data_IF_180179106789
#
_entry.id   IF_180179106789
#
_cell.length_a   1.000
_cell.length_b   1.000
_cell.length_c   1.000
_cell.angle_alpha   90.00
_cell.angle_beta   90.00
_cell.angle_gamma   90.00
#
_symmetry.space_group_name_H-M   'P 1'
#
loop_
_entity.id
_entity.type
_entity.pdbx_description
1 polymer ?
#
# COMPACT_ATOMS: atom_id res chain seq x y z
N UNK A 1 -31.84 15.69 60.83
CA UNK A 1 -31.87 15.34 59.71
C UNK A 1 -30.11 16.03 59.01
N UNK A 2 -29.45 16.17 59.51
CA UNK A 2 -27.79 16.01 58.62
C UNK A 2 -27.53 14.68 58.72
N UNK A 3 -27.17 13.84 59.78
CA UNK A 3 -26.86 12.85 59.42
C UNK A 3 -27.97 11.36 58.94
N UNK A 4 -29.18 11.77 58.41
CA UNK A 4 -29.46 10.53 57.42
C UNK A 4 -29.14 11.06 56.03
N UNK A 5 -29.00 12.39 55.99
CA UNK A 5 -28.68 12.48 54.41
C UNK A 5 -27.07 12.43 54.32
N UNK A 6 -26.30 12.31 55.06
CA UNK A 6 -25.08 11.70 54.78
C UNK A 6 -25.08 10.53 54.55
N UNK A 7 -25.54 9.62 55.27
CA UNK A 7 -25.71 7.60 55.12
C UNK A 7 -26.24 7.34 53.82
N UNK A 8 -27.13 8.34 53.28
CA UNK A 8 -28.01 8.22 52.05
C UNK A 8 -27.28 8.44 50.95
N UNK A 9 -26.33 9.23 50.69
CA UNK A 9 -25.39 9.93 49.92
C UNK A 9 -23.73 8.93 49.75
N UNK A 10 -23.53 8.58 51.36
CA UNK A 10 -22.35 7.43 50.93
C UNK A 10 -22.93 5.88 50.63
N UNK A 11 -24.83 5.96 50.70
CA UNK A 11 -24.81 4.50 50.20
C UNK A 11 -25.31 4.26 48.89
N UNK A 12 -25.60 5.10 48.46
CA UNK A 12 -25.49 5.69 46.86
C UNK A 12 -24.60 5.66 45.97
N UNK A 13 -23.39 6.13 46.55
CA UNK A 13 -22.03 6.59 46.51
C UNK A 13 -21.38 4.87 46.32
N UNK A 14 -21.14 3.99 47.82
CA UNK A 14 -20.44 2.95 47.26
C UNK A 14 -22.13 1.97 46.45
N UNK A 15 -23.07 2.16 46.72
CA UNK A 15 -24.14 0.89 45.10
C UNK A 15 -23.92 1.50 44.28
N UNK A 16 -23.17 2.64 43.84
CA UNK A 16 -22.69 3.08 42.13
C UNK A 16 -21.75 2.42 41.60
N UNK A 17 -20.66 2.30 43.12
CA UNK A 17 -19.89 1.34 42.91
C UNK A 17 -19.64 0.14 42.82
N UNK A 18 -20.50 -0.69 43.23
CA UNK A 18 -20.82 -1.87 43.56
C UNK A 18 -21.62 -1.92 42.22
N UNK A 19 -22.43 -1.44 41.82
CA UNK A 19 -23.27 -1.58 40.32
C UNK A 19 -22.79 -1.60 39.19
N UNK A 20 -21.35 -1.14 39.41
CA UNK A 20 -20.06 -0.98 38.23
C UNK A 20 -19.68 -2.11 38.12
N UNK A 21 -19.32 -2.87 39.40
CA UNK A 21 -18.98 -4.16 39.49
C UNK A 21 -19.15 -5.17 39.00
N UNK A 22 -20.32 -5.41 38.94
CA UNK A 22 -21.65 -6.31 38.84
C UNK A 22 -21.41 -6.10 37.14
N UNK A 23 -21.35 -5.09 36.39
CA UNK A 23 -21.47 -5.33 35.33
C UNK A 23 -20.52 -6.00 34.40
N UNK A 24 -20.34 -7.57 33.52
CA UNK A 24 -18.83 -7.90 32.81
C UNK A 24 -18.40 -7.17 32.21
N UNK A 25 -17.13 -7.06 31.48
CA UNK A 25 -15.99 -6.49 31.25
C UNK A 25 -16.91 -5.60 29.50
N UNK A 26 -16.34 -4.17 29.16
CA UNK A 26 -16.83 -3.50 27.60
C UNK A 26 -15.47 -3.35 27.23
N UNK A 27 -15.92 -3.46 25.91
CA UNK A 27 -14.68 -2.73 25.23
C UNK A 27 -15.03 -1.17 24.82
N UNK A 28 -13.73 -0.53 25.21
CA UNK A 28 -13.85 1.28 25.38
C UNK A 28 -12.52 1.47 24.33
N UNK A 29 -12.01 1.27 23.79
CA UNK A 29 -11.28 1.07 22.25
C UNK A 29 -10.79 -0.13 21.95
N UNK A 30 -10.49 0.51 20.44
CA UNK A 30 -10.17 -0.58 19.60
C UNK A 30 -8.73 0.14 18.70
N UNK A 31 -7.90 -0.12 18.37
CA UNK A 31 -6.55 0.32 18.58
C UNK A 31 -5.85 -0.91 17.42
N UNK A 32 -5.50 -0.34 15.50
CA UNK A 32 -5.34 -1.14 14.90
C UNK A 32 -6.72 -0.62 13.72
N UNK A 33 -5.83 -0.87 12.38
CA UNK A 33 -6.58 -0.30 11.20
C UNK A 33 -6.97 -1.56 10.42
N UNK A 34 -8.11 -2.14 10.64
CA UNK A 34 -8.69 -3.55 10.00
C UNK A 34 -8.73 -3.44 8.35
N UNK A 35 -8.83 -2.09 8.00
CA UNK A 35 -8.80 -2.61 6.58
C UNK A 35 -7.90 -2.50 5.84
N UNK A 36 -6.63 -2.55 6.45
CA UNK A 36 -5.21 -3.13 6.06
C UNK A 36 -5.09 -4.70 6.24
N UNK A 37 -5.67 -5.21 6.70
CA UNK A 37 -5.60 -6.82 7.13
C UNK A 37 -6.16 -7.64 5.50
N UNK A 38 -6.45 -6.15 4.77
CA UNK A 38 -6.37 -7.34 3.18
C UNK A 38 -5.21 -7.21 2.43
N UNK A 39 -4.31 -6.80 2.71
CA UNK A 39 -2.63 -5.73 2.30
C UNK A 39 -1.26 -6.02 2.75
N UNK A 40 -1.70 -6.45 4.37
CA UNK A 40 -0.60 -6.35 5.54
C UNK A 40 -1.05 -7.65 5.91
N UNK A 41 0.15 -8.71 5.98
CA UNK A 41 0.13 -9.56 6.98
C UNK A 41 0.58 -9.28 8.68
N UNK A 42 0.49 -10.24 9.61
CA UNK A 42 0.23 -9.77 11.05
C UNK A 42 0.08 -8.50 11.73
N UNK A 43 -0.89 -8.07 11.39
CA UNK A 43 -1.60 -7.00 11.59
C UNK A 43 -2.34 -7.79 12.65
N UNK A 44 -2.33 -6.78 14.28
CA UNK A 44 -3.00 -6.79 15.31
C UNK A 44 -4.05 -5.64 15.76
N UNK A 45 -5.05 -5.96 15.82
CA UNK A 45 -6.10 -5.44 16.25
C UNK A 45 -6.19 -5.82 17.94
N UNK A 46 -6.33 -4.60 18.88
CA UNK A 46 -6.02 -4.65 20.11
C UNK A 46 -7.66 -4.01 20.88
N UNK A 47 -8.35 -4.76 21.19
CA UNK A 47 -9.65 -4.33 22.02
C UNK A 47 -9.64 -4.38 23.56
N UNK A 48 -9.17 -3.42 23.85
CA UNK A 48 -9.23 -2.74 25.07
C UNK A 48 -10.40 -2.70 26.25
N UNK A 49 -10.43 -2.99 27.22
CA UNK A 49 -11.82 -3.40 27.93
C UNK A 49 -11.68 -2.14 29.41
N UNK A 50 -12.78 -1.98 29.57
CA UNK A 50 -13.16 -1.30 30.90
C UNK A 50 -12.35 -2.20 32.61
N UNK A 51 -11.94 -3.48 32.17
CA UNK A 51 -11.42 -3.89 33.24
C UNK A 51 -10.16 -5.14 32.95
N UNK A 52 -9.63 -5.68 33.59
CA UNK A 52 -8.67 -6.65 33.47
C UNK A 52 -9.60 -8.13 33.10
N UNK A 53 -9.13 -8.99 32.32
CA UNK A 53 -9.56 -9.87 32.41
C UNK A 53 -8.88 -10.88 32.60
N UNK A 54 -9.79 -12.45 32.62
CA UNK A 54 -9.31 -13.29 33.24
C UNK A 54 -9.00 -14.35 31.90
N UNK A 55 -7.64 -14.97 32.08
CA UNK A 55 -7.01 -15.82 30.65
C UNK A 55 -7.72 -17.00 30.36
N UNK A 56 -8.75 -17.30 31.33
CA UNK A 56 -9.60 -18.49 30.55
C UNK A 56 -10.71 -18.01 29.90
N UNK A 57 -11.09 -16.81 29.18
CA UNK A 57 -11.95 -16.15 28.51
C UNK A 57 -11.30 -16.16 27.04
N UNK A 58 -10.18 -16.84 27.04
CA UNK A 58 -9.51 -16.72 25.08
C UNK A 58 -9.82 -18.65 24.72
N UNK A 59 -10.26 -18.81 25.76
CA UNK A 59 -11.28 -20.46 25.39
C UNK A 59 -12.30 -20.35 24.22
N UNK A 60 -12.90 -19.46 24.52
CA UNK A 60 -14.13 -18.77 23.93
C UNK A 60 -14.09 -18.10 22.85
N UNK A 61 -13.14 -17.71 22.89
CA UNK A 61 -12.51 -16.00 21.53
C UNK A 61 -12.38 -17.01 20.17
N UNK A 62 -13.59 -16.87 19.47
CA UNK A 62 -13.12 -17.06 17.92
C UNK A 62 -13.32 -15.42 17.02
N UNK A 63 -13.01 -16.00 15.84
CA UNK A 63 -13.15 -14.68 14.83
C UNK A 63 -14.69 -15.64 13.71
N UNK A 64 -15.23 -14.97 13.04
CA UNK A 64 -16.57 -15.23 12.38
C UNK A 64 -16.27 -14.68 11.00
N UNK A 65 -16.43 -14.91 10.02
CA UNK A 65 -15.89 -15.97 9.58
C UNK A 65 -14.10 -16.51 9.76
N UNK A 66 -14.58 -17.74 9.97
CA UNK A 66 -13.00 -18.51 10.24
C UNK A 66 -11.24 -17.89 10.02
N UNK A 67 -10.73 -17.39 10.17
CA UNK A 67 -9.20 -16.63 9.74
C UNK A 67 -8.36 -17.11 10.56
N UNK A 68 -7.26 -17.08 9.87
CA UNK A 68 -5.64 -17.46 10.87
C UNK A 68 -5.20 -16.39 11.53
N UNK A 69 -5.21 -16.89 12.97
CA UNK A 69 -5.06 -15.51 13.77
C UNK A 69 -4.74 -16.35 15.16
N UNK A 70 -3.69 -15.45 15.19
CA UNK A 70 -3.09 -15.77 16.99
C UNK A 70 -3.85 -14.39 17.92
N UNK A 71 -4.51 -15.27 18.90
CA UNK A 71 -5.31 -14.47 19.67
C UNK A 71 -4.54 -14.68 21.37
N UNK A 72 -4.20 -13.73 22.07
CA UNK A 72 -3.93 -13.77 23.50
C UNK A 72 -4.74 -12.00 24.34
N UNK A 73 -5.00 -12.68 25.81
CA UNK A 73 -5.07 -11.72 26.49
C UNK A 73 -3.92 -10.86 27.43
N UNK A 74 -4.19 -10.17 27.17
CA UNK A 74 -2.77 -9.25 27.80
C UNK A 74 -3.69 -7.87 28.98
N UNK A 75 -3.81 -8.33 30.00
CA UNK A 75 -4.36 -7.43 30.99
C UNK A 75 -6.30 -7.31 30.98
N UNK A 76 -6.32 -6.22 30.68
CA UNK A 76 -7.64 -5.54 30.39
C UNK A 76 -7.78 -5.67 28.59
N UNK A 77 -6.76 -5.91 27.76
CA UNK A 77 -7.01 -5.83 26.36
C UNK A 77 -7.17 -7.45 26.12
N UNK A 78 -7.63 -7.71 24.86
CA UNK A 78 -7.70 -8.43 23.84
C UNK A 78 -7.14 -8.01 22.50
N UNK A 79 -5.76 -8.85 22.26
CA UNK A 79 -5.02 -8.76 21.16
C UNK A 79 -5.31 -10.00 20.15
N UNK A 80 -5.84 -9.30 19.03
CA UNK A 80 -5.76 -10.29 17.67
C UNK A 80 -4.99 -10.46 17.10
N UNK A 81 -3.90 -10.97 16.26
CA UNK A 81 -2.67 -10.62 15.38
C UNK A 81 -3.08 -11.80 14.06
N UNK A 82 -3.51 -11.10 12.66
CA UNK A 82 -3.51 -12.08 11.66
C UNK A 82 -2.66 -12.45 11.14
N UNK A 83 -2.02 -13.86 11.10
CA UNK A 83 -0.93 -14.24 10.69
C UNK A 83 -1.06 -14.68 8.74
N UNK A 84 -1.96 -14.40 8.51
CA UNK A 84 -2.92 -14.14 7.56
C UNK A 84 -3.47 -13.27 6.79
N UNK A 85 -3.60 -12.67 5.57
CA UNK A 85 -4.30 -11.68 4.70
C UNK A 85 -6.22 -12.39 4.70
N UNK A 86 -7.11 -11.14 5.38
CA UNK A 86 -8.55 -11.55 5.49
C UNK A 86 -9.30 -11.15 3.65
N UNK A 87 -10.39 -11.81 3.92
CA UNK A 87 -11.14 -11.75 2.58
C UNK A 87 -11.22 -10.28 2.36
N UNK A 88 -11.49 -9.97 0.57
CA UNK A 88 -11.96 -8.36 0.88
C UNK A 88 -13.45 -8.27 0.88
N UNK A 89 -14.11 -7.12 0.91
CA UNK A 89 -15.80 -7.08 1.10
C UNK A 89 -16.60 -7.71 2.09
N UNK A 90 -15.67 -8.53 2.87
CA UNK A 90 -16.39 -9.68 4.15
C UNK A 90 -16.26 -8.97 5.95
N UNK A 91 -17.52 -9.05 6.14
CA UNK A 91 -17.90 -9.06 7.49
C UNK A 91 -17.08 -9.85 8.65
N UNK A 92 -16.37 -9.39 9.36
CA UNK A 92 -15.26 -10.20 10.10
C UNK A 92 -16.48 -9.98 11.78
N UNK A 93 -16.25 -11.02 12.61
CA UNK A 93 -16.98 -10.72 14.34
C UNK A 93 -15.86 -11.33 14.81
N UNK A 94 -14.93 -10.92 16.02
CA UNK A 94 -14.58 -11.23 16.83
C UNK A 94 -15.25 -11.77 18.53
N UNK A 95 -15.62 -12.70 18.73
CA UNK A 95 -16.84 -13.28 19.43
C UNK A 95 -16.47 -13.69 20.67
N UNK A 96 -16.35 -13.26 22.00
CA UNK A 96 -16.41 -14.27 23.43
C UNK A 96 -17.71 -14.01 23.81
N UNK A 97 -18.27 -15.24 23.76
CA UNK A 97 -19.73 -15.37 24.08
C UNK A 97 -19.51 -14.96 26.03
N UNK A 98 -18.14 -15.41 26.75
CA UNK A 98 -18.10 -15.40 27.95
C UNK A 98 -16.59 -14.99 28.36
N UNK A 99 -16.68 -13.69 28.09
CA UNK A 99 -15.52 -12.44 28.12
C UNK A 99 -16.04 -12.04 30.14
N UNK A 100 -14.55 -12.73 30.72
CA UNK A 100 -14.80 -12.91 32.12
C UNK A 100 -13.51 -11.54 32.79
N UNK A 101 -14.28 -10.99 33.82
CA UNK A 101 -13.32 -10.08 34.18
C UNK A 101 -12.71 -10.80 35.66
N UNK A 102 -11.24 -10.53 35.64
CA UNK A 102 -10.24 -10.83 36.57
C UNK A 102 -10.29 -10.54 37.46
N UNK A 103 -11.10 -9.15 38.54
CA UNK A 103 -11.24 -8.50 39.30
C UNK A 103 -12.53 -8.77 39.72
N UNK A 104 -13.77 -8.74 38.96
CA UNK A 104 -14.90 -9.08 39.70
C UNK A 104 -15.80 -10.63 39.14
N UNK A 105 -14.84 -11.18 38.69
CA UNK A 105 -15.17 -12.47 38.24
C UNK A 105 -16.86 -12.06 37.04
N UNK A 106 -17.76 -11.18 37.22
CA UNK A 106 -18.50 -10.73 35.87
C UNK A 106 -18.30 -11.26 34.67
N UNK A 107 -19.08 -11.44 34.65
CA UNK A 107 -19.17 -12.19 32.78
C UNK A 107 -19.83 -11.10 31.60
N UNK A 108 -19.51 -11.17 30.80
CA UNK A 108 -20.06 -10.48 29.51
C UNK A 108 -19.62 -11.01 27.88
N UNK A 109 -20.39 -11.05 26.96
CA UNK A 109 -20.27 -11.10 25.50
C UNK A 109 -19.56 -9.99 25.01
N UNK A 110 -17.98 -10.38 24.25
CA UNK A 110 -17.54 -9.19 23.19
C UNK A 110 -17.97 -9.81 22.13
N UNK A 111 -18.55 -8.95 21.21
CA UNK A 111 -18.92 -8.71 20.01
C UNK A 111 -18.71 -7.50 19.35
N UNK A 112 -17.61 -8.15 18.82
CA UNK A 112 -16.72 -6.72 17.59
C UNK A 112 -16.64 -7.04 16.51
N UNK A 113 -17.51 -6.31 15.70
CA UNK A 113 -17.71 -6.14 14.32
C UNK A 113 -16.72 -5.46 13.14
N UNK A 114 -15.99 -6.01 12.36
CA UNK A 114 -15.54 -5.00 11.11
C UNK A 114 -16.14 -5.58 9.48
N UNK A 115 -15.63 -4.65 8.81
CA UNK A 115 -15.91 -5.21 7.40
C UNK A 115 -14.69 -4.52 6.71
N UNK A 116 -13.95 -5.29 6.02
CA UNK A 116 -12.91 -4.92 5.20
C UNK A 116 -13.51 -4.79 3.86
N UNK A 117 -12.36 -3.86 3.38
CA UNK A 117 -12.71 -3.32 2.38
C UNK A 117 -12.74 -4.09 1.15
N UNK A 118 -13.51 -3.25 -0.09
CA UNK A 118 -13.52 -3.99 -1.65
C UNK A 118 -11.86 -4.26 -1.84
N UNK A 119 -11.75 -5.27 -3.17
CA UNK A 119 -10.86 -5.12 -3.55
C UNK A 119 -11.04 -3.83 -4.77
N UNK A 120 -9.95 -3.16 -5.06
CA UNK A 120 -9.75 -1.63 -5.80
C UNK A 120 -8.38 -1.77 -6.64
N UNK A 121 -8.52 -1.78 -8.25
CA UNK A 121 -7.55 -1.26 -8.78
C UNK A 121 -8.23 0.61 -9.52
N UNK A 122 -6.92 1.16 -8.92
CA UNK A 122 -6.59 2.66 -9.81
C UNK A 122 -5.87 2.28 -11.28
N UNK A 123 -6.23 3.51 -12.18
CA UNK A 123 -5.52 3.39 -13.38
C UNK A 123 -5.83 4.75 -13.47
N UNK A 124 -5.04 4.98 -14.81
CA UNK A 124 -4.70 6.28 -15.52
C UNK A 124 -5.21 6.14 -16.89
N UNK A 125 -6.62 6.45 -17.22
CA UNK A 125 -6.92 6.30 -18.64
C UNK A 125 -6.68 7.81 -19.27
N UNK A 126 -5.73 7.80 -20.12
CA UNK A 126 -5.26 9.01 -20.92
C UNK A 126 -6.12 9.11 -22.28
N UNK A 127 -6.57 10.61 -22.58
CA UNK A 127 -7.49 10.52 -23.49
C UNK A 127 -7.01 10.67 -24.52
N UNK A 128 -5.46 10.58 -25.20
CA UNK A 128 -5.02 10.38 -26.26
C UNK A 128 -3.37 10.95 -26.02
N UNK A 129 -3.39 10.97 -27.14
CA UNK A 129 -1.41 11.44 -27.41
C UNK A 129 -1.19 12.98 -26.86
N UNK A 130 0.28 13.01 -25.89
CA UNK A 130 0.56 14.10 -25.40
C UNK A 130 0.21 15.38 -26.41
N UNK A 131 0.56 15.51 -27.35
CA UNK A 131 0.56 16.94 -28.60
C UNK A 131 -1.08 17.22 -29.18
N UNK A 132 -1.91 16.25 -28.53
CA UNK A 132 -3.24 16.68 -29.11
C UNK A 132 -3.46 18.52 -28.29
N UNK A 133 -4.43 18.55 -29.57
CA UNK A 133 -4.68 20.14 -29.26
C UNK A 133 -5.52 20.74 -28.61
N UNK A 134 -6.45 19.67 -28.09
CA UNK A 134 -7.62 19.64 -26.93
C UNK A 134 -6.96 19.85 -25.70
N UNK A 135 -7.95 19.88 -24.81
CA UNK A 135 -7.35 19.64 -23.29
C UNK A 135 -8.46 18.93 -22.81
N UNK A 136 -8.76 18.03 -23.68
CA UNK A 136 -9.73 17.14 -23.01
C UNK A 136 -9.26 16.05 -21.99
N UNK A 137 -9.70 16.43 -20.66
CA UNK A 137 -8.94 15.46 -19.67
C UNK A 137 -8.60 13.95 -19.70
N UNK A 138 -7.49 13.84 -19.11
CA UNK A 138 -7.02 12.27 -18.69
C UNK A 138 -7.95 11.98 -17.42
N UNK A 139 -8.14 10.98 -17.07
CA UNK A 139 -8.63 10.45 -15.72
C UNK A 139 -7.87 9.60 -15.07
N UNK A 140 -8.07 10.07 -13.62
CA UNK A 140 -7.41 8.70 -12.79
C UNK A 140 -8.67 8.23 -12.15
N UNK A 141 -8.96 6.81 -12.37
CA UNK A 141 -10.22 6.03 -12.26
C UNK A 141 -10.17 4.93 -11.13
N UNK A 142 -10.49 5.20 -10.24
CA UNK A 142 -11.04 3.87 -9.65
C UNK A 142 -12.13 2.53 -9.33
N UNK A 143 -11.68 1.41 -9.67
CA UNK A 143 -12.73 0.32 -10.29
C UNK A 143 -12.77 -0.42 -9.07
N UNK A 144 -13.90 -0.93 -8.73
CA UNK A 144 -14.48 -1.83 -7.38
C UNK A 144 -14.23 -3.33 -7.86
N UNK A 145 -13.69 -4.07 -8.31
CA UNK A 145 -13.67 -5.36 -8.67
C UNK A 145 -14.67 -5.94 -8.09
N UNK A 146 -15.30 -5.86 -7.04
CA UNK A 146 -16.00 -6.73 -6.40
C UNK A 146 -17.16 -6.45 -6.98
N UNK A 147 -17.73 -4.87 -7.26
CA UNK A 147 -19.14 -4.71 -7.55
C UNK A 147 -18.94 -4.13 -8.86
N UNK A 148 -17.79 -4.24 -10.16
CA UNK A 148 -17.51 -3.79 -10.95
C UNK A 148 -18.06 -2.55 -11.16
N UNK A 149 -17.97 -1.37 -10.56
CA UNK A 149 -18.70 0.15 -10.10
C UNK A 149 -17.01 0.96 -10.54
N UNK A 150 -16.93 1.88 -11.09
CA UNK A 150 -16.06 2.96 -11.03
C UNK A 150 -16.30 3.91 -10.70
N UNK A 151 -15.44 5.11 -10.38
CA UNK A 151 -15.49 6.65 -9.91
C UNK A 151 -14.22 7.07 -10.39
N UNK A 152 -14.12 8.00 -10.96
CA UNK A 152 -13.32 9.13 -11.39
C UNK A 152 -12.89 10.11 -10.25
N UNK A 153 -11.64 9.86 -9.54
CA UNK A 153 -10.94 10.98 -8.44
C UNK A 153 -10.11 11.91 -8.73
N UNK A 154 -9.61 12.02 -10.01
CA UNK A 154 -9.18 12.98 -10.80
C UNK A 154 -9.30 13.24 -12.07
N UNK A 155 -9.44 14.37 -12.68
CA UNK A 155 -9.76 14.58 -14.15
C UNK A 155 -8.59 16.06 -14.57
N UNK A 156 -7.99 15.80 -14.98
CA UNK A 156 -6.56 17.25 -15.44
C UNK A 156 -5.92 16.29 -16.99
N UNK A 157 -5.77 17.83 -17.78
CA UNK A 157 -5.10 17.18 -19.03
C UNK A 157 -4.00 16.95 -18.80
N UNK A 158 -3.04 16.10 -20.06
CA UNK A 158 -2.02 15.51 -19.92
C UNK A 158 -1.40 14.95 -18.42
N UNK A 159 -2.03 14.33 -17.71
CA UNK A 159 -1.34 13.36 -16.39
C UNK A 159 -0.34 12.56 -16.76
N UNK A 160 0.63 12.75 -16.34
CA UNK A 160 1.81 11.50 -16.20
C UNK A 160 1.88 10.06 -15.65
N UNK A 161 1.50 10.82 -14.27
CA UNK A 161 1.55 9.79 -13.28
C UNK A 161 0.84 10.20 -12.52
N UNK A 162 -0.10 9.14 -11.13
CA UNK A 162 -0.31 9.77 -10.52
C UNK A 162 0.08 8.44 -9.44
N UNK A 163 -0.52 9.33 -7.88
CA UNK A 163 -0.07 8.31 -6.49
C UNK A 163 -1.72 8.31 -5.87
N UNK A 164 -2.05 7.51 -5.51
CA UNK A 164 -2.77 7.12 -4.51
C UNK A 164 -2.70 7.25 -2.84
N UNK A 165 -3.78 8.61 -2.22
CA UNK A 165 -3.41 8.66 -0.87
C UNK A 165 -4.17 8.32 -0.57
N UNK A 166 -3.87 8.17 1.43
CA UNK A 166 -4.92 7.40 2.11
C UNK A 166 -6.35 8.48 2.02
N UNK A 167 -6.16 9.39 1.71
CA UNK A 167 -7.16 10.47 1.62
C UNK A 167 -7.50 11.14 0.32
N UNK A 168 -7.39 10.43 -0.83
CA UNK A 168 -7.34 11.16 -2.08
C UNK A 168 -6.55 10.62 -3.16
N UNK A 169 -5.95 11.50 -3.81
CA UNK A 169 -4.97 11.37 -4.80
C UNK A 169 -4.07 12.73 -5.05
N UNK A 170 -2.80 12.24 -5.78
CA UNK A 170 -2.04 13.58 -6.51
C UNK A 170 -1.46 12.91 -7.91
N UNK A 171 -1.61 13.95 -8.56
CA UNK A 171 -1.28 13.59 -10.15
C UNK A 171 -0.28 14.39 -10.75
N UNK A 172 0.56 13.96 -10.65
CA UNK A 172 1.51 14.89 -12.02
C UNK A 172 1.26 15.04 -13.19
N UNK A 173 0.45 16.68 -13.57
CA UNK A 173 0.06 17.11 -14.32
C UNK A 173 1.36 17.97 -15.16
N UNK A 174 1.21 17.46 -16.44
CA UNK A 174 2.13 18.49 -17.36
C UNK A 174 1.47 19.32 -18.28
N UNK A 175 1.80 20.75 -18.20
CA UNK A 175 1.21 21.64 -19.31
C UNK A 175 1.89 21.67 -20.43
N UNK A 176 1.38 22.65 -21.54
CA UNK A 176 1.55 22.23 -22.78
C UNK A 176 2.37 22.89 -23.44
N UNK A 177 3.50 23.51 -22.52
CA UNK A 177 4.64 24.44 -22.48
C UNK A 177 5.98 23.99 -21.96
N UNK A 178 5.13 22.04 -20.89
CA UNK A 178 6.43 21.76 -20.51
C UNK A 178 6.81 21.64 -19.08
N UNK A 179 5.67 22.35 -18.57
CA UNK A 179 5.49 22.86 -16.89
C UNK A 179 4.53 21.36 -16.28
N UNK A 180 6.19 21.25 -15.17
CA UNK A 180 5.47 19.97 -14.38
C UNK A 180 4.63 20.51 -13.27
N UNK A 181 3.47 20.07 -13.04
CA UNK A 181 2.91 20.22 -11.65
C UNK A 181 2.12 19.41 -10.55
N UNK A 182 1.96 19.23 -9.43
CA UNK A 182 1.32 18.28 -8.31
C UNK A 182 0.45 18.53 -8.40
N UNK A 183 -0.90 18.11 -8.93
CA UNK A 183 -2.46 18.34 -8.81
C UNK A 183 -2.47 17.51 -7.76
N UNK A 184 -3.86 17.85 -6.44
CA UNK A 184 -4.18 17.26 -5.44
C UNK A 184 -5.81 16.87 -5.56
N UNK A 185 -6.30 15.92 -5.30
CA UNK A 185 -7.66 16.06 -4.86
C UNK A 185 -7.84 15.26 -3.36
N UNK A 186 -8.47 15.84 -2.64
CA UNK A 186 -9.00 15.31 -1.06
C UNK A 186 -10.06 14.05 -1.42
N UNK A 187 -10.55 13.25 -0.01
CA UNK A 187 -11.60 12.48 -0.12
C UNK A 187 -12.83 13.15 -0.26
N UNK A 188 -12.76 14.86 0.06
CA UNK A 188 -14.03 15.30 0.22
C UNK A 188 -14.04 15.93 -1.38
N UNK A 189 -13.67 15.77 -2.19
CA UNK A 189 -13.32 16.60 -3.72
C UNK A 189 -12.96 17.57 -3.61
N UNK A 190 -11.83 17.98 -2.98
CA UNK A 190 -11.20 19.66 -2.74
C UNK A 190 -10.20 19.32 -3.65
N UNK A 191 -10.08 20.11 -4.33
CA UNK A 191 -8.60 20.12 -5.41
C UNK A 191 -7.83 21.35 -4.69
N UNK A 192 -5.93 20.69 -5.25
CA UNK A 192 -4.96 22.06 -4.77
C UNK A 192 -3.84 21.20 -5.21
N UNK A 193 -3.24 22.33 -5.56
CA UNK A 193 -1.72 21.75 -5.93
C UNK A 193 -0.53 21.74 -5.24
N UNK A 194 1.08 21.07 -5.21
CA UNK A 194 1.41 20.43 -4.08
C UNK A 194 2.60 21.71 -5.43
N UNK A 195 4.08 22.01 -3.77
CA UNK A 195 5.07 23.09 -5.26
C UNK A 195 5.73 21.84 -5.12
N UNK A 196 6.46 21.94 -6.21
CA UNK A 196 7.72 21.35 -6.36
C UNK A 196 9.15 22.09 -6.33
N UNK A 197 10.42 21.35 -6.53
CA UNK A 197 11.96 21.73 -5.84
C UNK A 197 12.17 23.16 -6.77
N UNK A 198 11.67 23.31 -7.95
CA UNK A 198 11.79 23.51 -9.47
C UNK A 198 10.92 23.62 -10.76
N UNK A 199 11.76 24.22 -11.31
CA UNK A 199 11.29 23.82 -12.75
C UNK A 199 11.29 22.58 -13.29
N UNK A 200 11.51 21.49 -13.97
CA UNK A 200 12.30 20.38 -14.05
C UNK A 200 11.68 19.09 -14.09
N UNK A 201 12.21 18.09 -14.74
CA UNK A 201 10.95 17.12 -14.11
C UNK A 201 10.85 16.20 -13.50
N UNK A 202 9.98 15.81 -13.26
CA UNK A 202 9.28 15.08 -12.24
C UNK A 202 8.94 13.83 -12.73
N UNK A 203 9.08 12.67 -11.98
CA UNK A 203 9.46 10.83 -11.90
C UNK A 203 9.20 10.00 -11.03
N UNK A 204 8.63 8.86 -11.26
CA UNK A 204 8.57 7.98 -9.93
C UNK A 204 7.74 8.74 -8.78
N UNK A 205 6.59 9.07 -9.03
CA UNK A 205 5.74 9.87 -7.77
C UNK A 205 5.25 8.53 -7.48
N UNK A 206 5.21 8.61 -5.93
CA UNK A 206 4.64 7.53 -5.14
C UNK A 206 3.86 7.93 -3.91
N UNK A 207 2.96 7.43 -3.35
CA UNK A 207 2.32 7.55 -2.21
C UNK A 207 2.72 6.56 -1.22
N UNK A 208 3.05 6.86 0.50
CA UNK A 208 3.04 6.08 1.01
C UNK A 208 1.38 5.67 1.56
N UNK A 209 0.90 4.21 1.57
CA UNK A 209 -0.73 3.95 1.75
C UNK A 209 -1.15 4.10 3.25
N UNK A 210 0.01 4.54 4.29
CA UNK A 210 -0.57 5.01 5.57
C UNK A 210 0.13 5.64 5.95
N UNK A 211 1.62 6.66 5.47
CA UNK A 211 1.96 7.78 6.61
C UNK A 211 1.12 9.10 5.49
N UNK A 212 0.28 8.87 4.91
CA UNK A 212 0.12 10.39 4.21
C UNK A 212 1.14 11.46 3.72
N UNK A 213 2.07 10.36 2.80
CA UNK A 213 3.24 11.46 2.36
C UNK A 213 3.30 10.88 0.41
N UNK A 214 3.44 11.60 0.20
CA UNK A 214 4.41 11.59 -1.44
C UNK A 214 5.54 11.77 -1.43
N UNK A 215 6.26 11.01 -2.25
CA UNK A 215 7.67 11.07 -2.94
C UNK A 215 7.46 10.88 -4.36
N UNK A 216 8.93 11.44 -4.93
CA UNK A 216 8.92 11.63 -6.29
C UNK A 216 10.69 11.82 -6.95
N UNK A 217 11.06 11.91 -7.86
CA UNK A 217 12.24 12.39 -8.21
C UNK A 217 12.42 13.10 -8.96
N UNK A 218 13.09 14.27 -8.94
CA UNK A 218 13.55 15.24 -9.61
C UNK A 218 14.88 15.56 -10.02
N UNK A 219 14.67 16.02 -11.34
CA UNK A 219 15.69 16.30 -11.88
C UNK A 219 15.42 18.21 -12.36
N UNK A 220 16.32 19.36 -12.15
CA UNK A 220 16.16 20.14 -12.80
C UNK A 220 17.18 21.44 -11.46
N UNK A 221 16.57 22.56 -12.03
CA UNK A 221 17.20 23.74 -11.06
C UNK A 221 16.14 23.82 -9.70
N UNK A 222 16.83 24.50 -8.52
CA UNK A 222 16.13 24.71 -7.54
C UNK A 222 14.93 26.38 -7.67
N UNK A 223 14.20 26.05 -7.44
CA UNK A 223 13.12 27.37 -7.56
C UNK A 223 13.83 29.05 -7.38
N UNK A 224 15.02 28.54 -6.22
CA UNK A 224 15.33 29.67 -5.72
C UNK A 224 16.97 29.99 -6.47
N UNK A 225 17.34 29.03 -7.44
CA UNK A 225 18.06 28.93 -8.13
C UNK A 225 19.69 28.57 -7.44
N UNK A 226 19.70 28.25 -6.15
CA UNK A 226 20.72 28.02 -5.30
C UNK A 226 21.16 26.34 -5.39
N UNK A 227 20.54 25.90 -5.91
CA UNK A 227 20.79 24.08 -5.72
C UNK A 227 20.53 23.63 -7.37
N UNK A 228 21.13 22.98 -8.35
CA UNK A 228 20.68 22.07 -9.36
C UNK A 228 20.77 20.06 -9.09
N UNK A 229 19.47 19.66 -8.99
CA UNK A 229 18.97 18.40 -8.76
C UNK A 229 19.04 17.14 -9.97
N UNK A 230 20.08 16.70 -9.39
CA UNK A 230 20.11 15.09 -10.83
C UNK A 230 19.34 14.12 -9.92
N UNK A 231 18.19 13.92 -10.39
CA UNK A 231 17.86 12.49 -9.94
C UNK A 231 17.67 12.57 -8.27
N UNK A 232 17.64 13.46 -7.78
CA UNK A 232 17.28 13.68 -6.30
C UNK A 232 15.95 13.59 -5.67
N UNK A 233 15.82 12.41 -5.12
CA UNK A 233 14.48 11.96 -4.26
C UNK A 233 13.71 12.92 -3.43
N UNK A 234 12.36 13.69 -3.49
CA UNK A 234 11.71 14.37 -2.65
C UNK A 234 10.70 13.51 -1.82
N UNK A 235 9.86 14.32 -0.87
CA UNK A 235 9.10 14.00 0.08
C UNK A 235 8.12 15.15 0.20
N UNK A 236 7.25 15.05 0.12
CA UNK A 236 5.88 16.46 0.31
C UNK A 236 4.96 15.58 1.51
N UNK A 237 3.91 16.44 1.71
CA UNK A 237 3.01 15.94 2.91
C UNK A 237 1.85 16.34 1.53
N UNK A 238 0.59 15.69 1.71
CA UNK A 238 -0.52 16.89 0.74
C UNK A 238 -1.52 17.01 1.72
N UNK A 239 -1.45 16.75 2.94
CA UNK A 239 -2.14 17.55 3.74
C UNK A 239 -1.44 19.10 4.36
N UNK A 240 -0.30 19.21 4.20
CA UNK A 240 0.33 20.90 4.35
C UNK A 240 0.66 21.37 2.96
N UNK A 241 -0.26 21.64 1.92
CA UNK A 241 -0.13 22.11 0.33
C UNK A 241 1.12 23.56 0.42
N UNK A 242 0.80 23.99 1.39
CA UNK A 242 1.69 25.06 1.38
C UNK A 242 3.25 24.66 1.55
N UNK A 243 3.90 23.69 2.17
CA UNK A 243 5.23 23.47 2.88
C UNK A 243 6.04 23.08 1.32
N UNK A 244 6.86 23.67 1.35
CA UNK A 244 8.07 23.18 0.75
C UNK A 244 8.79 21.69 0.67
N UNK A 245 8.75 20.85 -0.43
CA UNK A 245 8.64 19.73 -0.57
C UNK A 245 10.30 19.26 0.22
N UNK A 246 10.69 18.82 0.63
CA UNK A 246 12.04 18.05 1.17
C UNK A 246 13.04 17.02 0.32
N UNK A 247 14.50 17.16 0.32
CA UNK A 247 14.96 16.35 -0.55
C UNK A 247 15.39 15.55 0.93
N UNK A 248 15.07 14.03 0.12
CA UNK A 248 15.48 13.05 1.17
C UNK A 248 17.64 12.95 1.27
N UNK A 249 17.89 12.93 2.70
CA UNK A 249 18.98 12.84 2.23
C UNK A 249 19.41 11.50 2.51
N UNK A 250 20.60 11.42 1.39
CA UNK A 250 21.46 9.81 1.55
C UNK A 250 22.64 9.89 2.80
N UNK A 251 23.19 8.70 2.87
CA UNK A 251 24.24 8.41 3.64
C UNK A 251 25.74 9.40 3.96
N UNK A 252 25.83 10.16 2.56
CA UNK A 252 26.90 10.99 2.23
C UNK A 252 26.35 12.47 2.98
N UNK A 253 25.26 12.42 3.32
CA UNK A 253 24.48 13.54 3.51
C UNK A 253 24.35 14.71 2.65
N UNK A 254 23.96 13.89 1.35
CA UNK A 254 23.93 14.96 -0.10
C UNK A 254 22.30 14.26 -0.57
N UNK A 255 21.54 15.15 -0.86
CA UNK A 255 20.61 14.81 -1.46
C UNK A 255 20.35 13.18 -2.06
N UNK A 256 19.62 12.37 -2.02
CA UNK A 256 20.18 11.29 -2.24
C UNK A 256 19.21 10.56 -3.79
N UNK A 257 20.26 10.60 -4.62
CA UNK A 257 19.99 10.13 -5.72
C UNK A 257 19.43 9.18 -6.55
N UNK A 258 18.75 8.93 -7.25
CA UNK A 258 17.80 7.02 -6.78
C UNK A 258 16.86 7.45 -8.54
N UNK A 259 17.26 5.81 -8.74
CA UNK A 259 16.48 5.46 -10.07
C UNK A 259 15.36 4.40 -10.17
N UNK A 260 15.30 3.85 -8.56
CA UNK A 260 14.29 2.79 -7.96
C UNK A 260 13.98 3.20 -6.56
N UNK A 261 12.95 3.25 -5.96
CA UNK A 261 12.57 3.71 -4.60
C UNK A 261 11.11 3.26 -4.31
N UNK A 262 11.06 2.63 -2.72
CA UNK A 262 9.80 2.66 -2.46
C UNK A 262 9.22 2.77 -0.88
N UNK A 263 8.03 2.90 -0.53
CA UNK A 263 7.78 3.65 0.44
C UNK A 263 7.62 1.48 1.47
N UNK A 264 7.84 1.61 2.53
CA UNK A 264 7.64 0.25 3.29
C UNK A 264 6.60 0.16 3.73
N UNK A 265 5.82 -0.68 3.85
CA UNK A 265 4.05 -0.55 3.73
C UNK A 265 4.02 -0.83 5.77
N UNK A 266 2.83 -0.40 6.06
CA UNK A 266 2.89 0.06 7.42
C UNK A 266 4.18 1.22 8.23
N UNK A 267 5.14 1.69 7.83
CA UNK A 267 6.16 2.13 8.17
C UNK A 267 6.05 3.67 7.55
N UNK A 268 7.15 4.63 8.59
CA UNK A 268 7.59 5.98 8.21
C UNK A 268 8.52 5.89 7.77
N UNK A 269 9.30 4.72 6.84
CA UNK A 269 10.53 4.33 6.11
C UNK A 269 10.14 4.04 4.61
N UNK A 270 11.18 4.47 3.75
CA UNK A 270 11.43 4.10 2.57
C UNK A 270 12.84 3.61 1.83
N UNK A 271 12.76 2.12 1.11
CA UNK A 271 14.36 2.12 0.59
C UNK A 271 14.37 2.51 -0.92
N UNK A 272 15.23 3.09 -1.05
CA UNK A 272 16.22 3.48 -2.32
C UNK A 272 17.38 3.06 -2.76
N UNK A 273 17.48 2.73 -3.79
CA UNK A 273 18.82 2.27 -4.59
C UNK A 273 19.99 3.72 -4.78
N UNK A 274 20.67 3.54 -4.49
CA UNK A 274 21.58 4.91 -4.17
C UNK A 274 22.22 4.94 -5.65
N UNK A 275 22.95 6.16 -6.31
CA UNK A 275 23.46 6.07 -7.27
C UNK A 275 24.57 4.86 -7.28
N UNK A 276 25.46 5.01 -6.42
CA UNK A 276 26.33 3.57 -6.22
C UNK A 276 25.83 2.50 -6.48
N UNK A 277 25.04 2.23 -6.48
CA UNK A 277 24.12 0.81 -6.39
C UNK A 277 24.08 0.35 -4.90
N UNK A 278 24.28 0.97 -3.66
CA UNK A 278 23.64 0.19 -2.67
C UNK A 278 22.06 0.58 -2.36
N UNK A 279 21.79 -0.52 -1.04
CA UNK A 279 20.43 -0.13 -0.82
C UNK A 279 20.24 0.79 0.61
N UNK A 280 19.67 1.89 0.59
CA UNK A 280 19.58 2.42 1.89
C UNK A 280 17.60 2.51 2.23
N UNK A 281 18.20 2.14 3.82
CA UNK A 281 16.98 2.77 4.19
C UNK A 281 16.75 3.99 5.12
N UNK A 282 15.79 5.26 4.68
CA UNK A 282 15.83 5.92 5.11
C UNK A 282 14.27 6.19 5.93
N UNK A 283 14.13 6.75 7.15
CA UNK A 283 12.63 7.61 7.74
C UNK A 283 12.76 8.98 6.88
N UNK A 284 11.00 8.58 6.31
CA UNK A 284 10.36 9.75 5.22
C UNK A 284 10.18 10.97 6.08
N UNK A 285 10.23 11.00 7.79
CA UNK A 285 9.76 11.69 8.52
C UNK A 285 11.36 12.65 8.66
N UNK A 286 12.29 12.36 8.17
CA UNK A 286 13.57 12.76 8.46
C UNK A 286 13.98 12.43 10.38
N UNK A 287 13.48 11.84 11.27
CA UNK A 287 13.48 11.96 12.39
C UNK A 287 15.30 10.86 12.55
N UNK A 288 15.08 9.92 11.91
CA UNK A 288 15.96 8.97 12.00
C UNK A 288 17.07 8.89 11.01
N UNK A 289 18.94 9.00 11.18
CA UNK A 289 19.51 9.16 10.05
C UNK A 289 19.18 7.74 8.73
N UNK A 290 19.49 8.10 7.64
CA UNK A 290 19.69 6.93 6.95
C UNK A 290 20.84 5.64 6.89
N UNK A 291 20.55 4.42 6.81
CA UNK A 291 20.84 3.23 7.33
C UNK A 291 21.33 2.39 5.75
N UNK A 292 22.19 1.68 5.79
CA UNK A 292 23.12 1.12 5.00
C UNK A 292 22.08 -0.74 4.49
N UNK A 293 21.74 -0.90 4.02
CA UNK A 293 21.60 -2.18 3.98
C UNK A 293 22.67 -3.50 2.71
N UNK A 294 23.04 -2.27 2.21
CA UNK A 294 24.29 -3.19 1.81
C UNK A 294 24.15 -3.07 -0.29
N UNK A 295 24.94 -3.55 -0.80
CA UNK A 295 25.11 -4.40 -2.02
C UNK A 295 24.23 -5.14 -2.83
N UNK A 296 22.96 -4.88 -2.50
CA UNK A 296 22.27 -6.60 -2.76
C UNK A 296 21.59 -6.42 -4.77
N UNK A 297 22.14 -5.71 -5.31
CA UNK A 297 21.85 -5.98 -6.86
C UNK A 297 20.57 -4.68 -7.01
N UNK A 298 20.09 -4.78 -8.05
CA UNK A 298 18.48 -3.60 -8.54
C UNK A 298 17.46 -3.96 -7.78
N UNK A 299 16.87 -2.66 -7.00
CA UNK A 299 15.80 -2.75 -6.32
C UNK A 299 14.03 -2.98 -7.24
N UNK A 300 13.67 -4.21 -7.02
CA UNK A 300 12.69 -4.70 -7.75
C UNK A 300 11.49 -4.42 -7.62
N UNK A 301 11.04 -4.30 -6.62
CA UNK A 301 9.74 -4.30 -5.44
C UNK A 301 9.96 -4.17 -4.00
N UNK A 302 8.44 -4.19 -3.35
CA UNK A 302 7.94 -4.80 -2.24
C UNK A 302 7.78 -6.03 -2.58
N UNK A 303 8.03 -6.69 -1.64
CA UNK A 303 7.26 -8.43 -1.86
C UNK A 303 6.03 -8.28 -1.36
N UNK A 304 4.67 -8.56 -1.94
CA UNK A 304 3.15 -8.29 -1.01
C UNK A 304 3.13 -8.70 -0.27
N UNK A 305 2.26 -8.13 1.14
CA UNK A 305 2.05 -8.41 2.19
C UNK A 305 3.00 -8.22 3.42
N UNK A 306 4.16 -7.65 2.36
CA UNK A 306 4.73 -7.91 3.78
C UNK A 306 5.86 -6.15 3.78
N UNK A 307 6.84 -6.38 4.71
CA UNK A 307 7.62 -5.35 4.64
C UNK A 307 9.04 -5.52 3.87
N UNK A 308 9.21 -6.34 3.16
CA UNK A 308 10.52 -6.95 2.74
C UNK A 308 10.63 -6.10 1.62
N UNK A 309 11.68 -6.51 0.69
CA UNK A 309 12.11 -5.95 -0.28
C UNK A 309 12.86 -7.19 -1.60
N UNK A 310 12.40 -7.04 -2.68
CA UNK A 310 12.38 -8.31 -3.66
C UNK A 310 13.93 -7.40 -4.18
N UNK A 311 15.12 -8.16 -4.67
CA UNK A 311 16.33 -7.56 -5.40
C UNK A 311 16.56 -8.66 -6.14
N UNK A 312 17.74 -7.80 -7.08
CA UNK A 312 18.35 -8.74 -8.42
C UNK A 312 19.19 -8.36 -8.52
N UNK A 313 20.56 -9.51 -8.54
CA UNK A 313 21.76 -9.56 -8.82
C UNK A 313 21.82 -10.49 -10.24
N UNK A 314 23.14 -9.82 -10.22
CA UNK A 314 23.37 -11.13 -11.45
C UNK A 314 23.52 -12.43 -11.55
N UNK A 315 23.87 -13.09 -10.24
CA UNK A 315 23.50 -14.59 -9.83
C UNK A 315 22.11 -14.57 -9.46
N UNK A 316 21.08 -13.74 -8.58
CA UNK A 316 19.98 -14.32 -8.23
C UNK A 316 19.44 -13.25 -8.23
N UNK A 317 17.78 -13.56 -7.68
CA UNK A 317 16.80 -12.76 -7.17
C UNK A 317 16.78 -13.21 -5.90
N UNK A 318 16.41 -12.21 -4.92
CA UNK A 318 16.07 -12.26 -3.32
C UNK A 318 15.61 -11.41 -2.77
N UNK A 319 15.10 -12.13 -1.57
CA UNK A 319 14.15 -11.24 -0.76
C UNK A 319 15.10 -10.57 0.49
N UNK A 320 14.88 -9.37 1.10
CA UNK A 320 15.52 -9.19 2.21
C UNK A 320 14.45 -8.27 2.89
N UNK A 321 14.70 -9.24 4.42
CA UNK A 321 13.59 -8.81 5.23
C UNK A 321 14.65 -7.87 6.25
N UNK A 322 13.42 -6.69 6.14
CA UNK A 322 14.03 -5.45 6.22
C UNK A 322 14.15 -4.97 8.40
N UNK A 323 13.31 -5.96 8.93
CA UNK A 323 12.72 -6.62 9.71
C UNK A 323 14.12 -6.89 10.81
N UNK A 324 14.60 -8.21 10.69
CA UNK A 324 15.92 -9.09 10.48
C UNK A 324 17.32 -8.88 10.39
N UNK A 325 17.28 -7.92 8.74
CA UNK A 325 17.95 -7.99 7.79
C UNK A 325 18.62 -9.36 6.87
N UNK A 326 17.67 -10.80 7.30
CA UNK A 326 17.86 -12.06 6.41
C UNK A 326 17.68 -11.16 5.14
N UNK A 327 18.48 -11.82 3.85
CA UNK A 327 18.41 -12.30 2.79
C UNK A 327 18.52 -13.42 1.87
N UNK A 328 17.14 -13.43 1.71
CA UNK A 328 16.88 -15.36 0.94
C UNK A 328 16.72 -15.48 -0.19
N UNK A 329 17.41 -16.55 -1.28
CA UNK A 329 17.16 -16.58 -2.43
C UNK A 329 15.78 -16.66 -2.85
N UNK A 330 15.27 -16.58 -3.89
CA UNK A 330 13.62 -17.36 -4.27
C UNK A 330 14.26 -18.06 -5.41
N UNK A 331 13.72 -19.66 -5.15
CA UNK A 331 14.24 -20.52 -6.15
C UNK A 331 13.44 -20.21 -7.29
N UNK A 332 15.12 -20.29 -7.93
CA UNK A 332 14.20 -20.73 -10.23
C UNK A 332 13.99 -19.25 -10.63
N UNK A 333 13.73 -17.92 -9.47
CA UNK A 333 13.68 -16.49 -10.31
C UNK A 333 14.99 -16.09 -10.77
N UNK A 334 14.12 -15.50 -12.39
CA UNK A 334 15.13 -14.94 -13.05
C UNK A 334 16.18 -13.88 -12.03
N UNK A 335 17.35 -13.96 -12.24
CA UNK A 335 18.15 -13.01 -12.34
C UNK A 335 18.50 -11.66 -12.80
N UNK A 336 19.22 -10.58 -12.53
CA UNK A 336 19.02 -9.68 -13.51
C UNK A 336 19.39 -9.54 -14.69
N UNK A 337 20.25 -10.69 -15.22
CA UNK A 337 20.87 -10.71 -16.50
C UNK A 337 19.84 -11.17 -17.23
N UNK A 338 18.74 -11.84 -16.50
CA UNK A 338 17.35 -12.82 -17.23
C UNK A 338 17.02 -11.73 -18.75
N UNK A 339 16.61 -12.06 -19.77
CA UNK A 339 15.43 -11.62 -21.01
C UNK A 339 14.08 -11.27 -20.49
N UNK A 340 13.60 -12.54 -19.37
CA UNK A 340 12.30 -12.57 -18.90
C UNK A 340 12.37 -11.68 -17.84
N UNK A 341 11.47 -10.98 -17.97
CA UNK A 341 10.11 -9.69 -17.11
C UNK A 341 10.08 -10.83 -15.90
N UNK A 342 10.36 -10.23 -14.91
CA UNK A 342 9.38 -10.83 -13.69
C UNK A 342 9.56 -10.28 -12.52
N UNK A 343 8.32 -11.02 -11.83
CA UNK A 343 7.82 -10.54 -10.53
C UNK A 343 8.01 -11.49 -9.70
N UNK A 344 8.20 -11.06 -8.16
CA UNK A 344 7.86 -11.84 -6.97
C UNK A 344 6.64 -11.77 -6.20
N UNK A 345 5.58 -12.95 -5.85
CA UNK A 345 4.69 -12.88 -5.62
C UNK A 345 5.06 -13.40 -4.21
N UNK A 346 5.51 -14.11 -3.90
CA UNK A 346 6.10 -14.80 -2.08
C UNK A 346 7.72 -15.49 -2.30
N UNK A 347 8.33 -15.56 -0.86
CA UNK A 347 9.37 -16.42 -1.43
C UNK A 347 9.62 -17.09 -1.67
N UNK A 348 8.72 -18.14 -2.54
CA UNK A 348 8.29 -19.18 -3.52
C UNK A 348 7.53 -19.24 -4.26
N UNK A 349 7.24 -18.10 -5.06
CA UNK A 349 6.64 -17.75 -5.79
C UNK A 349 7.06 -16.48 -6.88
N UNK A 350 6.70 -16.90 -8.00
CA UNK A 350 7.18 -15.79 -9.02
C UNK A 350 6.44 -15.62 -10.36
N UNK A 351 6.47 -14.89 -11.07
CA UNK A 351 5.56 -14.64 -12.03
C UNK A 351 7.03 -14.06 -13.00
N UNK A 352 6.53 -14.97 -14.28
CA UNK A 352 7.36 -14.26 -15.97
C UNK A 352 6.64 -14.32 -16.77
N UNK A 353 7.05 -12.93 -17.69
CA UNK A 353 5.77 -12.97 -18.82
C UNK A 353 6.85 -12.81 -19.75
N UNK A 354 6.39 -12.71 -21.03
CA UNK A 354 6.55 -12.26 -22.60
C UNK A 354 5.68 -11.43 -22.96
N UNK A 355 5.18 -10.96 -24.31
CA UNK A 355 4.58 -10.32 -25.14
C UNK A 355 3.15 -11.06 -25.27
N UNK A 356 3.25 -12.47 -25.01
CA UNK A 356 2.37 -13.37 -24.90
C UNK A 356 1.32 -13.95 -23.75
N UNK A 357 2.31 -14.53 -22.92
CA UNK A 357 1.68 -14.98 -21.61
C UNK A 357 2.29 -14.39 -20.59
N UNK A 358 1.81 -14.43 -19.36
CA UNK A 358 1.98 -14.69 -17.58
C UNK A 358 2.16 -16.26 -17.43
N UNK A 359 3.04 -16.40 -16.88
CA UNK A 359 3.42 -17.48 -16.44
C UNK A 359 3.95 -17.88 -14.71
N UNK A 360 2.91 -18.62 -13.92
CA UNK A 360 3.29 -18.81 -12.91
C UNK A 360 4.33 -19.74 -12.29
N UNK A 361 5.07 -19.58 -11.14
CA UNK A 361 6.16 -20.63 -11.08
C UNK A 361 6.03 -20.80 -9.57
N UNK A 362 6.10 -22.24 -9.23
CA UNK A 362 6.89 -22.41 -7.43
C UNK A 362 8.29 -23.76 -7.98
N UNK A 363 8.69 -23.72 -6.72
CA UNK A 363 9.66 -24.20 -6.79
C UNK A 363 9.14 -26.18 -6.91
N UNK A 364 7.95 -26.07 -5.83
CA UNK A 364 7.02 -27.66 -6.20
C UNK A 364 5.99 -27.84 -7.11
N UNK A 365 5.71 -26.89 -8.03
CA UNK A 365 4.88 -27.42 -9.67
C UNK A 365 5.20 -27.07 -10.59
N UNK A 366 4.79 -27.96 -11.24
CA UNK A 366 4.86 -27.44 -12.84
C UNK A 366 4.61 -25.52 -13.07
N UNK A 367 5.24 -24.86 -13.68
CA UNK A 367 4.71 -23.81 -14.50
C UNK A 367 3.46 -23.70 -14.79
N UNK A 368 2.84 -22.34 -14.58
CA UNK A 368 1.12 -22.76 -15.17
C UNK A 368 1.02 -21.29 -15.75
N UNK A 369 0.65 -21.17 -16.53
CA UNK A 369 0.24 -20.34 -17.43
C UNK A 369 -1.26 -19.23 -16.82
N UNK A 370 -0.75 -18.00 -16.52
CA UNK A 370 -1.95 -17.60 -15.21
C UNK A 370 -2.67 -16.33 -16.33
N UNK A 371 -2.19 -15.87 -17.26
CA UNK A 371 -3.00 -15.00 -18.21
C UNK A 371 -2.04 -15.37 -19.49
N UNK A 372 -2.89 -15.06 -20.86
CA UNK A 372 -2.55 -14.83 -21.96
C UNK A 372 -2.92 -13.10 -23.09
N UNK A 373 -2.13 -13.07 -23.75
CA UNK A 373 -2.81 -12.19 -24.44
C UNK A 373 -4.04 -12.38 -25.09
N UNK A 374 -4.79 -11.46 -25.34
CA UNK A 374 -5.75 -11.30 -26.40
C UNK A 374 -5.42 -11.70 -27.98
N UNK A 375 -6.26 -11.89 -28.94
CA UNK A 375 -6.00 -12.04 -30.18
C UNK A 375 -5.75 -10.86 -30.56
N UNK A 376 -4.26 -10.59 -31.20
CA UNK A 376 -4.31 -8.85 -31.99
C UNK A 376 -3.53 -8.10 -30.93
N UNK A 377 -3.22 -8.54 -29.67
CA UNK A 377 -2.61 -7.86 -28.73
C UNK A 377 -1.47 -8.58 -28.33
N UNK A 378 -0.63 -7.68 -27.54
CA UNK A 378 0.42 -8.11 -26.95
C UNK A 378 0.76 -7.61 -25.21
N UNK A 379 0.83 -8.63 -24.36
CA UNK A 379 1.52 -7.74 -23.17
C UNK A 379 2.20 -7.00 -23.15
N UNK A 380 2.49 -5.92 -22.25
CA UNK A 380 3.35 -5.04 -21.90
C UNK A 380 3.43 -4.99 -20.67
N UNK A 381 2.62 -4.69 -19.67
CA UNK A 381 3.02 -4.55 -18.53
C UNK A 381 2.37 -5.73 -17.36
N UNK A 382 2.76 -6.06 -16.29
CA UNK A 382 2.35 -6.94 -14.91
C UNK A 382 2.45 -6.65 -14.25
N UNK A 383 1.47 -6.55 -13.25
CA UNK A 383 2.29 -5.72 -11.66
C UNK A 383 0.82 -6.71 -10.97
N UNK A 384 1.32 -6.91 -9.67
CA UNK A 384 1.04 -7.56 -8.73
C UNK A 384 0.21 -7.00 -7.47
N UNK A 385 -0.81 -6.73 -6.85
CA UNK A 385 -1.67 -5.99 -6.12
C UNK A 385 -0.70 -6.04 -4.60
N UNK A 386 -0.90 -5.08 -3.94
CA UNK A 386 -0.49 -5.24 -2.54
C UNK A 386 -0.47 -6.56 -1.43
N UNK A 387 -1.37 -6.84 -1.67
CA UNK A 387 -2.22 -8.55 -1.13
C UNK A 387 -1.45 -9.86 -1.77
N UNK A 388 -1.16 -9.60 -2.53
CA UNK A 388 -0.43 -10.49 -3.74
C UNK A 388 -1.68 -11.61 -4.45
N UNK A 389 -2.78 -11.16 -4.25
CA UNK A 389 -4.10 -11.91 -4.87
C UNK A 389 -4.31 -11.91 -5.99
N UNK A 390 -4.23 -10.70 -6.85
CA UNK A 390 -4.32 -10.30 -7.87
C UNK A 390 -3.21 -9.79 -8.51
N UNK A 391 -3.47 -10.48 -10.08
CA UNK A 391 -2.43 -10.06 -11.04
C UNK A 391 -3.02 -8.64 -12.08
N UNK A 392 -2.91 -7.79 -12.50
CA UNK A 392 -3.24 -7.22 -13.20
C UNK A 392 -2.14 -7.23 -14.63
N UNK A 393 -2.68 -7.66 -15.97
CA UNK A 393 -2.13 -8.06 -16.92
C UNK A 393 -2.32 -7.22 -18.26
N UNK A 394 -1.52 -5.72 -18.70
CA UNK A 394 -1.77 -4.85 -19.11
C UNK A 394 -1.74 -5.04 -20.45
N UNK A 395 -2.55 -5.27 -21.62
CA UNK A 395 -2.28 -5.77 -23.21
C UNK A 395 -2.56 -4.55 -23.94
N UNK A 396 -1.84 -4.28 -25.10
CA UNK A 396 -2.09 -3.34 -26.20
C UNK A 396 -2.66 -4.35 -27.67
N UNK A 397 -3.16 -3.05 -28.27
CA UNK A 397 -3.40 -3.79 -30.12
C UNK A 397 -1.75 -3.58 -30.65
N UNK A 398 -1.74 -4.57 -31.41
CA UNK A 398 -0.15 -5.00 -32.07
C UNK A 398 -0.56 -3.60 -33.04
N UNK A 399 0.76 -3.00 -32.88
CA UNK A 399 0.75 -1.89 -34.14
C UNK A 399 0.28 -0.52 -33.24
N UNK A 400 -0.08 -0.72 -31.90
CA UNK A 400 -0.69 0.60 -31.14
C UNK A 400 0.59 1.81 -31.16
N UNK A 401 0.19 2.94 -31.88
CA UNK A 401 0.57 4.15 -31.43
C UNK A 401 1.34 4.48 -29.83
N UNK A 402 2.21 4.77 -29.68
CA UNK A 402 2.81 5.53 -28.73
C UNK A 402 2.56 6.96 -28.71
N UNK A 403 1.90 7.62 -26.80
CA UNK A 403 1.42 8.63 -27.00
C UNK A 403 2.09 9.91 -26.69
N UNK A 404 3.21 9.40 -26.61
CA UNK A 404 4.49 10.85 -26.79
C UNK A 404 4.72 11.52 -25.47
N UNK A 405 4.20 10.46 -24.15
CA UNK A 405 4.19 11.61 -22.63
C UNK A 405 6.20 11.47 -22.57
N UNK A 406 6.62 12.82 -21.92
CA UNK A 406 8.05 12.63 -21.82
C UNK A 406 8.38 11.72 -20.79
N UNK A 407 8.16 11.59 -19.75
CA UNK A 407 9.26 10.33 -18.82
C UNK A 407 8.40 9.02 -18.89
N UNK A 408 6.77 9.05 -18.92
CA UNK A 408 6.61 7.95 -19.58
C UNK A 408 5.46 7.78 -20.55
N UNK A 409 6.30 7.61 -21.87
CA UNK A 409 5.20 7.39 -22.94
C UNK A 409 4.69 6.23 -23.06
N UNK A 410 3.42 6.05 -23.12
CA UNK A 410 2.73 4.50 -23.48
C UNK A 410 2.30 4.58 -24.65
N UNK A 411 1.78 3.14 -25.11
CA UNK A 411 1.10 2.79 -26.18
C UNK A 411 -0.20 2.98 -26.04
N UNK A 412 -1.17 3.49 -26.90
CA UNK A 412 -2.68 3.87 -27.02
C UNK A 412 -3.55 2.63 -26.62
N UNK A 413 -4.59 3.38 -26.15
CA UNK A 413 -5.64 1.78 -26.08
C UNK A 413 -5.41 0.53 -25.04
N UNK A 414 -4.84 0.68 -24.28
CA UNK A 414 -4.54 -0.69 -23.55
C UNK A 414 -5.73 -0.77 -22.47
N UNK A 415 -5.34 -1.98 -22.78
CA UNK A 415 -6.37 -2.45 -21.68
C UNK A 415 -6.16 -3.00 -20.46
N UNK A 416 -6.56 -3.74 -19.15
CA UNK A 416 -5.85 -4.47 -18.38
C UNK A 416 -6.75 -5.20 -17.74
N UNK A 417 -6.53 -6.89 -17.86
CA UNK A 417 -7.18 -7.85 -17.17
C UNK A 417 -6.74 -7.99 -15.97
N UNK A 418 -7.42 -8.20 -14.85
CA UNK A 418 -7.30 -8.68 -13.44
C UNK A 418 -7.54 -10.23 -13.30
N UNK A 419 -6.32 -11.04 -12.89
CA UNK A 419 -7.01 -12.46 -12.81
C UNK A 419 -6.57 -12.68 -11.32
N UNK A 420 -6.87 -13.81 -10.36
CA UNK A 420 -6.75 -13.90 -9.58
C UNK A 420 -5.06 -14.89 -9.76
N UNK A 421 -4.20 -14.32 -8.85
CA UNK A 421 -2.77 -14.52 -8.97
C UNK A 421 -2.49 -16.15 -8.70
N UNK A 422 -3.42 -16.72 -8.24
CA UNK A 422 -3.43 -18.60 -7.55
C UNK A 422 -4.07 -19.31 -9.07
N UNK A 423 -5.30 -18.84 -9.44
CA UNK A 423 -5.98 -19.87 -10.05
C UNK A 423 -6.25 -18.95 -11.66
N UNK A 424 -5.20 -17.82 -11.68
CA UNK A 424 -5.66 -17.45 -13.42
C UNK A 424 -7.01 -17.07 -13.56
N UNK A 425 -8.31 -16.96 -12.56
CA UNK A 425 -9.77 -16.85 -13.16
C UNK A 425 -9.41 -14.74 -13.01
N UNK A 426 -10.29 -14.88 -14.17
CA UNK A 426 -10.84 -13.53 -14.59
C UNK A 426 -11.38 -12.90 -13.81
N UNK A 427 -11.01 -11.69 -12.99
CA UNK A 427 -11.45 -10.96 -12.01
C UNK A 427 -12.53 -9.63 -12.67
N UNK A 428 -12.06 -8.98 -13.36
CA UNK A 428 -12.28 -7.99 -13.73
C UNK A 428 -11.68 -7.55 -15.31
N UNK A 429 -12.13 -6.68 -16.28
CA UNK A 429 -10.81 -5.84 -17.42
C UNK A 429 -11.69 -4.36 -17.07
N UNK A 430 -10.86 -3.58 -17.46
CA UNK A 430 -10.16 -2.62 -16.41
C UNK A 430 -9.60 -1.86 -17.76
N UNK A 431 -10.15 -0.45 -18.47
CA UNK A 431 -9.79 0.38 -19.30
C UNK A 431 -8.32 1.29 -18.73
N UNK A 432 -7.37 1.31 -19.73
CA UNK A 432 -6.51 2.34 -18.98
C UNK A 432 -5.10 1.70 -18.55
N UNK A 433 -3.88 2.54 -18.46
CA UNK A 433 -2.91 2.12 -17.81
C UNK A 433 -2.27 2.32 -16.31
N UNK A 434 -0.79 2.00 -16.26
CA UNK A 434 -0.48 2.26 -14.77
C UNK A 434 -1.24 1.65 -13.73
N UNK A 435 -2.30 0.56 -13.49
CA UNK A 435 -2.51 0.46 -12.09
C UNK A 435 -1.53 1.05 -11.25
N UNK A 436 -2.37 1.07 -9.97
CA UNK A 436 -1.81 1.68 -8.70
C UNK A 436 -0.88 0.91 -8.10
N UNK A 437 -1.12 -0.69 -8.64
CA UNK A 437 0.09 -2.01 -7.92
C UNK A 437 1.37 -1.73 -9.18
N UNK A 438 1.28 -1.07 -9.74
CA UNK A 438 2.25 -0.92 -10.99
C UNK A 438 3.80 -0.14 -10.71
N UNK A 439 3.53 0.82 -9.13
CA UNK A 439 4.25 1.62 -8.70
C UNK A 439 5.67 1.11 -8.63
#
# INVERSE_FOLDING_TARGET
MAATVVLALIGASVAMATAALDRGPRVRAVTGDAALAVSQRDLTLTLRTDQPLDDSSLEGLRIEPEAPADMEIDGAAVRVRFTGLLAFDTAYRIVAPELRSRATGARSTLDYAFTTPPATVTVLERAGLFDRADDTPDRVVRHDLSRGTETTLLAAPRIQEYAGTPDGVVALVVDGDGSARLQTVDGAGVEGTLPTPGRGDVRLLRASADAGRIGYVFTGPAADGTAEYTNALFIADPGAPDAAPRAVIGIDGLPLRTDAWFFVPGTSYLVAESADRSLVLVDATGVAPPRALGQLGDLRGILPGTTSVVVSSDAATSVLDLTNGSVDVVPGAPAATSTLQSLVLTPDAFLTWDASAVTRSTPEDAASVLATAPGGERLQEVCVSASGRHVAAGSVPDGASIDGYPARADRVGRSTRIVDAESGAVVAEVRGTRPDWCA
#
